data_IF_675832631346
#
_entry.id   IF_675832631346
#
_cell.length_a   1.000
_cell.length_b   1.000
_cell.length_c   1.000
_cell.angle_alpha   90.00
_cell.angle_beta   90.00
_cell.angle_gamma   90.00
#
_symmetry.space_group_name_H-M   'P 1'
#
loop_
_entity.id
_entity.type
_entity.pdbx_description
1 polymer ?
#
# COMPACT_ATOMS: atom_id res chain seq x y z
N UNK A 1 -17.69 18.12 29.17
CA UNK A 1 -17.18 16.46 29.43
C UNK A 1 -17.22 16.44 27.95
N UNK A 2 -18.15 15.83 27.07
CA UNK A 2 -18.70 15.29 25.75
C UNK A 2 -17.35 15.71 24.75
N UNK A 3 -16.69 17.19 24.63
CA UNK A 3 -15.45 17.45 23.65
C UNK A 3 -14.10 16.91 23.74
N UNK A 4 -14.11 16.65 25.59
CA UNK A 4 -12.73 16.52 25.32
C UNK A 4 -12.78 14.30 25.21
N UNK A 5 -13.72 13.81 25.46
CA UNK A 5 -13.72 12.46 24.73
C UNK A 5 -13.46 12.13 23.78
N UNK A 6 -14.72 13.20 22.97
CA UNK A 6 -14.45 13.08 21.06
C UNK A 6 -12.93 13.33 20.63
N UNK A 7 -12.33 14.23 21.02
CA UNK A 7 -11.17 14.43 20.92
C UNK A 7 -9.72 13.33 20.98
N UNK A 8 -10.24 12.62 22.59
CA UNK A 8 -9.31 11.43 22.58
C UNK A 8 -9.58 10.28 21.90
N UNK A 9 -10.75 10.23 21.55
CA UNK A 9 -11.69 9.25 20.97
C UNK A 9 -11.05 9.34 19.02
N UNK A 10 -10.68 10.67 18.68
CA UNK A 10 -10.39 10.79 17.44
C UNK A 10 -9.11 10.61 17.25
N UNK A 11 -7.93 11.07 18.28
CA UNK A 11 -6.15 10.97 18.36
C UNK A 11 -6.06 9.40 18.48
N UNK A 12 -7.06 8.54 19.25
CA UNK A 12 -6.56 7.16 19.02
C UNK A 12 -6.96 6.54 18.06
N UNK A 13 -7.69 6.95 17.14
CA UNK A 13 -7.91 6.11 15.61
C UNK A 13 -8.16 6.69 14.62
N UNK A 14 -7.25 8.01 14.42
CA UNK A 14 -6.92 8.47 13.24
C UNK A 14 -5.29 8.33 12.49
N UNK A 15 -5.20 7.83 11.59
CA UNK A 15 -4.35 7.96 10.66
C UNK A 15 -2.95 8.29 10.77
N UNK A 16 -1.88 7.27 11.68
CA UNK A 16 -0.78 7.71 11.63
C UNK A 16 0.14 7.68 10.47
N UNK A 17 1.04 8.51 10.01
CA UNK A 17 1.71 8.55 8.83
C UNK A 17 3.44 7.83 9.76
N UNK A 18 4.14 7.88 8.81
CA UNK A 18 5.61 8.31 9.25
C UNK A 18 6.37 9.31 9.39
N UNK A 19 6.97 9.19 10.63
CA UNK A 19 7.72 10.47 10.40
C UNK A 19 8.13 11.05 8.99
N UNK A 20 8.38 12.22 8.30
CA UNK A 20 9.12 12.31 7.45
C UNK A 20 10.63 12.57 7.72
N UNK A 21 11.27 13.06 8.49
CA UNK A 21 12.52 13.01 8.40
C UNK A 21 13.22 11.74 8.86
N UNK A 22 12.73 10.63 9.44
CA UNK A 22 12.71 8.87 9.55
C UNK A 22 13.08 8.93 7.69
N UNK A 23 11.86 8.85 7.17
CA UNK A 23 12.06 8.60 5.45
C UNK A 23 12.67 9.26 5.00
N UNK A 24 13.52 10.38 5.14
CA UNK A 24 14.58 10.88 4.61
C UNK A 24 15.75 10.32 4.73
N UNK A 25 15.66 9.78 6.08
CA UNK A 25 17.04 9.51 6.10
C UNK A 25 17.44 7.65 5.50
N UNK A 26 16.11 7.61 5.19
CA UNK A 26 16.76 6.14 4.30
C UNK A 26 17.66 5.64 3.51
N UNK A 27 18.18 7.08 2.82
CA UNK A 27 18.98 6.81 1.87
C UNK A 27 18.34 6.17 0.42
N UNK A 28 19.07 6.03 -0.38
CA UNK A 28 18.94 5.03 -1.50
C UNK A 28 18.23 4.32 -1.69
N UNK A 29 17.18 3.46 -2.19
CA UNK A 29 16.57 2.34 -2.20
C UNK A 29 17.82 1.44 -3.40
N UNK A 30 17.19 0.06 -2.82
CA UNK A 30 18.32 -0.55 -3.92
C UNK A 30 17.35 -2.04 -4.53
N UNK A 31 16.81 -1.62 -6.10
CA UNK A 31 15.82 -2.46 -6.67
C UNK A 31 15.87 -3.81 -6.73
N UNK A 32 17.29 -4.09 -6.43
CA UNK A 32 17.49 -5.54 -6.69
C UNK A 32 17.20 -6.50 -5.27
N UNK A 33 17.32 -5.54 -3.97
CA UNK A 33 16.55 -5.63 -2.64
C UNK A 33 15.15 -5.66 -3.05
N UNK A 34 14.55 -4.79 -3.93
CA UNK A 34 13.38 -4.26 -4.03
C UNK A 34 12.68 -5.41 -4.37
N UNK A 35 13.16 -5.94 -5.63
CA UNK A 35 12.43 -6.75 -6.43
C UNK A 35 12.38 -8.56 -5.76
N UNK A 36 13.23 -8.60 -4.79
CA UNK A 36 12.72 -9.99 -4.01
C UNK A 36 11.82 -9.41 -3.09
N UNK A 37 11.42 -8.54 -2.14
CA UNK A 37 10.38 -8.23 -1.73
C UNK A 37 9.28 -8.40 -2.24
N UNK A 38 9.39 -7.85 -3.54
CA UNK A 38 8.09 -7.47 -4.29
C UNK A 38 7.36 -9.02 -4.80
N UNK A 39 8.78 -10.35 -5.23
CA UNK A 39 8.24 -11.34 -5.18
C UNK A 39 8.17 -11.56 -3.98
N UNK A 40 8.62 -12.05 -2.62
CA UNK A 40 7.99 -12.39 -1.26
C UNK A 40 6.73 -11.93 -1.10
N UNK A 41 6.18 -10.55 -0.94
CA UNK A 41 4.99 -9.90 -0.91
C UNK A 41 4.10 -10.56 -1.93
N UNK A 42 4.58 -10.87 -3.02
CA UNK A 42 3.25 -11.47 -4.12
C UNK A 42 2.43 -10.55 -4.50
N UNK A 43 3.41 -8.97 -5.18
CA UNK A 43 2.52 -8.03 -5.54
C UNK A 43 1.83 -8.50 -7.11
N UNK A 44 1.95 -9.33 -8.03
CA UNK A 44 1.01 -9.76 -8.77
C UNK A 44 0.18 -10.73 -8.67
N UNK A 45 0.06 -11.34 -7.45
CA UNK A 45 -0.87 -12.57 -7.45
C UNK A 45 -2.29 -11.43 -7.31
N UNK A 46 -2.20 -10.30 -6.79
CA UNK A 46 -3.59 -9.49 -7.05
C UNK A 46 -3.80 -8.06 -7.85
N UNK A 47 -2.42 -7.62 -8.25
CA UNK A 47 -2.16 -6.49 -8.74
C UNK A 47 -1.90 -6.75 -10.58
N UNK A 48 -1.81 -7.85 -11.14
CA UNK A 48 -1.52 -8.61 -12.44
C UNK A 48 -2.91 -7.83 -13.35
N UNK A 49 -2.82 -7.81 -14.18
CA UNK A 49 -4.31 -7.55 -14.84
C UNK A 49 -4.55 -8.70 -15.49
N UNK A 50 -5.93 -9.28 -14.66
CA UNK A 50 -6.91 -10.42 -15.18
C UNK A 50 -6.08 -11.46 -16.20
N UNK A 51 -6.05 -12.34 -16.36
CA UNK A 51 -5.70 -12.93 -17.50
C UNK A 51 -4.43 -12.90 -18.14
N UNK A 52 -3.63 -12.36 -17.54
CA UNK A 52 -1.78 -11.72 -17.90
C UNK A 52 -1.25 -13.17 -17.34
N UNK A 53 -0.09 -13.57 -17.95
CA UNK A 53 0.87 -14.18 -17.73
C UNK A 53 2.07 -13.83 -18.06
N UNK A 54 3.26 -14.73 -17.53
CA UNK A 54 4.82 -14.15 -17.68
C UNK A 54 4.64 -12.96 -17.09
N UNK A 55 5.49 -12.13 -18.01
CA UNK A 55 5.80 -10.51 -17.83
C UNK A 55 5.02 -9.84 -18.03
N UNK A 56 3.68 -9.72 -18.93
CA UNK A 56 2.63 -9.17 -18.99
C UNK A 56 1.89 -8.91 -17.60
N UNK A 57 2.30 -9.48 -16.08
CA UNK A 57 1.84 -9.71 -15.09
C UNK A 57 2.10 -8.23 -14.56
N UNK A 58 4.07 -8.47 -15.12
CA UNK A 58 4.47 -6.87 -14.26
C UNK A 58 3.51 -5.56 -14.42
N UNK A 59 2.39 -5.30 -15.46
CA UNK A 59 1.64 -4.14 -15.98
C UNK A 59 0.88 -4.04 -14.70
N UNK A 60 0.93 -4.81 -13.59
CA UNK A 60 0.21 -4.10 -12.68
C UNK A 60 -0.75 -3.19 -12.53
N UNK A 61 -1.83 -2.97 -13.49
CA UNK A 61 -2.84 -2.32 -13.61
C UNK A 61 -4.18 -3.11 -12.78
N UNK A 62 -4.08 -3.77 -11.64
CA UNK A 62 -5.01 -3.87 -10.31
C UNK A 62 -6.16 -4.44 -11.28
N UNK A 63 -7.67 -4.83 -11.20
CA UNK A 63 -8.65 -4.88 -11.50
C UNK A 63 -9.22 -6.89 -11.19
N UNK A 64 -8.57 -7.26 -10.61
CA UNK A 64 -8.70 -8.46 -10.21
C UNK A 64 -9.97 -8.82 -9.76
N UNK A 65 -10.84 -9.60 -9.33
CA UNK A 65 -11.86 -9.71 -8.92
C UNK A 65 -11.88 -10.73 -7.84
N UNK A 66 -11.80 -9.91 -6.67
CA UNK A 66 -11.50 -11.51 -5.43
C UNK A 66 -13.02 -11.56 -4.74
N UNK A 67 -13.68 -12.47 -4.76
CA UNK A 67 -15.05 -12.85 -4.74
C UNK A 67 -14.91 -12.85 -3.47
N UNK A 68 -16.03 -12.50 -1.98
CA UNK A 68 -15.94 -13.19 -0.88
C UNK A 68 -16.74 -13.36 -0.17
N UNK A 69 -17.67 -14.09 0.80
CA UNK A 69 -19.08 -13.50 1.35
C UNK A 69 -19.28 -12.23 1.28
N UNK A 70 -18.55 -11.40 1.79
CA UNK A 70 -18.68 -10.04 2.28
C UNK A 70 -18.45 -9.29 0.77
N UNK A 71 -18.59 -9.71 0.12
CA UNK A 71 -18.71 -8.80 -1.38
C UNK A 71 -17.55 -9.18 -1.93
N UNK A 72 -17.31 -7.97 -3.47
CA UNK A 72 -16.12 -8.20 -3.69
C UNK A 72 -14.90 -7.35 -3.87
N UNK A 73 -13.88 -7.30 -3.83
CA UNK A 73 -12.58 -6.45 -3.65
C UNK A 73 -11.77 -6.41 -4.62
N UNK A 74 -11.86 -5.21 -5.40
CA UNK A 74 -10.90 -5.02 -6.42
C UNK A 74 -9.58 -4.10 -6.50
N UNK A 75 -8.23 -5.09 -6.24
CA UNK A 75 -7.13 -4.20 -6.21
C UNK A 75 -7.09 -2.88 -7.20
N UNK A 76 -6.63 -2.09 -6.53
CA UNK A 76 -6.34 -0.83 -7.59
C UNK A 76 -5.26 -0.88 -8.09
N UNK A 77 -4.70 -0.06 -9.20
CA UNK A 77 -3.83 -0.08 -9.91
C UNK A 77 -2.85 0.36 -9.49
N UNK A 78 -1.84 -0.12 -9.17
CA UNK A 78 -0.21 0.35 -8.81
C UNK A 78 0.95 -0.01 -9.98
N UNK A 79 0.31 0.69 -11.34
CA UNK A 79 1.33 0.64 -12.37
C UNK A 79 2.45 2.07 -12.12
N UNK A 80 3.79 2.10 -12.91
CA UNK A 80 3.88 3.23 -13.00
C UNK A 80 3.48 4.69 -13.75
N UNK A 81 2.08 4.35 -13.69
CA UNK A 81 1.39 5.55 -14.35
C UNK A 81 1.42 6.32 -13.37
N UNK A 82 1.38 7.86 -13.89
CA UNK A 82 1.50 9.01 -13.13
C UNK A 82 -0.15 8.97 -12.90
N UNK A 83 -1.04 9.32 -13.67
CA UNK A 83 -2.28 9.91 -13.74
C UNK A 83 -3.04 8.16 -12.68
N UNK A 84 -3.01 7.36 -13.55
CA UNK A 84 -3.82 6.32 -12.58
C UNK A 84 -3.40 5.03 -11.96
N UNK A 85 -2.12 4.97 -11.72
CA UNK A 85 -0.97 4.15 -11.02
C UNK A 85 -0.56 4.95 -9.80
N UNK A 86 0.86 4.87 -9.40
CA UNK A 86 1.45 5.15 -8.62
C UNK A 86 2.60 5.88 -8.74
N UNK A 87 2.88 6.07 -10.20
CA UNK A 87 4.00 6.50 -10.29
C UNK A 87 4.29 8.03 -10.22
N UNK A 88 3.64 8.77 -9.66
CA UNK A 88 3.36 10.06 -8.96
C UNK A 88 3.07 10.13 -7.69
N UNK A 89 3.10 8.88 -7.03
CA UNK A 89 3.67 8.80 -5.51
C UNK A 89 5.10 9.61 -5.40
N UNK A 90 5.13 9.78 -4.09
CA UNK A 90 5.97 9.98 -2.86
C UNK A 90 6.75 8.55 -2.65
N UNK A 91 8.32 8.86 -2.20
CA UNK A 91 8.55 7.27 -1.18
C UNK A 91 8.17 7.32 0.10
N UNK A 92 7.19 8.78 0.72
CA UNK A 92 6.25 8.66 2.06
C UNK A 92 5.03 8.30 1.77
N UNK A 93 4.85 8.64 0.55
CA UNK A 93 3.53 7.86 0.35
C UNK A 93 3.64 6.62 -0.15
N UNK A 94 4.40 5.90 -0.38
CA UNK A 94 4.68 4.67 -0.25
C UNK A 94 4.89 3.81 0.93
N UNK A 95 5.46 4.17 1.54
CA UNK A 95 6.07 3.70 2.53
C UNK A 95 4.63 3.95 3.72
N UNK A 96 4.17 4.93 3.68
CA UNK A 96 3.06 5.03 4.74
C UNK A 96 1.79 4.33 4.20
N UNK A 97 1.57 3.82 2.71
CA UNK A 97 0.72 2.57 2.36
C UNK A 97 1.47 1.23 2.90
N UNK A 98 2.28 0.95 2.78
CA UNK A 98 2.82 -0.26 3.01
C UNK A 98 3.16 -0.53 4.79
N UNK A 99 3.56 0.09 5.55
CA UNK A 99 4.25 0.26 7.00
C UNK A 99 2.72 1.01 7.79
N UNK A 100 1.86 1.72 7.33
CA UNK A 100 1.03 1.91 7.82
C UNK A 100 -0.39 1.65 8.14
N UNK A 101 -0.41 1.51 6.01
CA UNK A 101 -1.48 1.72 5.87
C UNK A 101 -2.40 2.69 5.44
N UNK A 102 -1.93 3.85 5.26
CA UNK A 102 -2.50 4.93 4.79
C UNK A 102 -1.86 5.12 3.82
N UNK A 103 -3.12 6.02 2.78
CA UNK A 103 -3.19 6.27 1.58
C UNK A 103 -2.85 7.95 1.45
N UNK A 104 -2.42 8.34 0.18
CA UNK A 104 -1.84 9.49 0.22
C UNK A 104 -2.13 10.62 0.59
N UNK A 105 -3.57 10.20 0.45
CA UNK A 105 -5.12 11.49 1.25
C UNK A 105 -5.13 11.31 2.80
N UNK A 106 -4.32 10.45 3.14
CA UNK A 106 -4.38 10.39 4.79
C UNK A 106 -5.08 9.77 5.22
N UNK A 107 -5.82 8.52 4.61
CA UNK A 107 -7.05 7.72 4.66
C UNK A 107 -6.17 6.34 5.16
N UNK A 108 -7.32 5.72 5.84
CA UNK A 108 -6.86 4.15 5.96
C UNK A 108 -7.22 3.46 4.86
N UNK A 109 -6.42 2.57 5.04
CA UNK A 109 -6.90 1.14 3.64
C UNK A 109 -7.43 0.40 4.46
N UNK A 110 -8.39 -0.29 3.73
CA UNK A 110 -9.55 -1.32 3.98
C UNK A 110 -8.13 -2.45 4.20
N UNK A 111 -8.49 -3.67 5.44
CA UNK A 111 -7.36 -4.54 5.89
C UNK A 111 -7.52 -5.53 5.05
N UNK A 112 -8.10 -5.29 3.50
CA UNK A 112 -7.86 -6.51 2.99
C UNK A 112 -6.37 -6.29 1.81
N UNK A 113 -5.86 -4.97 2.23
CA UNK A 113 -4.70 -5.27 1.74
C UNK A 113 -3.77 -5.14 3.08
N UNK A 114 -2.88 -5.98 3.09
CA UNK A 114 -2.05 -6.81 4.05
C UNK A 114 -1.25 -6.11 5.12
N UNK A 115 -0.95 -4.72 4.80
CA UNK A 115 0.18 -3.75 5.35
C UNK A 115 1.05 -4.41 6.37
N UNK A 116 -0.07 -4.75 7.62
CA UNK A 116 0.60 -5.08 8.54
C UNK A 116 1.15 -6.13 8.74
N UNK A 117 1.58 -7.37 8.00
CA UNK A 117 2.22 -8.17 7.58
C UNK A 117 3.58 -7.65 6.57
N UNK A 118 3.43 -6.89 6.37
CA UNK A 118 3.99 -6.15 5.17
C UNK A 118 5.39 -5.43 6.09
N UNK A 119 5.00 -4.53 6.85
CA UNK A 119 5.65 -4.10 7.94
C UNK A 119 7.03 -4.64 8.63
N UNK A 120 6.05 -5.78 8.95
CA UNK A 120 7.36 -6.96 9.66
C UNK A 120 8.24 -7.69 8.79
N UNK A 121 8.18 -7.48 7.57
CA UNK A 121 8.94 -8.28 6.35
C UNK A 121 10.32 -8.19 6.90
N UNK A 122 10.98 -8.66 6.66
CA UNK A 122 12.75 -8.50 7.01
C UNK A 122 13.28 -9.01 6.06
N UNK A 123 14.44 -8.29 5.20
CA UNK A 123 14.75 -8.69 3.91
C UNK A 123 15.95 -9.63 4.25
#
# INVERSE_FOLDING_TARGET
MGGAGAVAAWLLSAPVRLDAATVAQLGPGDAARGKRIFYAGGCTSCHAKPGSQGDARLALTGGLELKTPFGTFVPPNISQDAKDGIGAWSEQDFADAMLKGVSPSGEHFYPAFPYASYARMKP
#
